data_IF_314756998493
#
_entry.id   IF_314756998493
#
_cell.length_a   1.000
_cell.length_b   1.000
_cell.length_c   1.000
_cell.angle_alpha   90.00
_cell.angle_beta   90.00
_cell.angle_gamma   90.00
#
_symmetry.space_group_name_H-M   'P 1'
#
loop_
_entity.id
_entity.type
_entity.pdbx_description
1 polymer ?
#
# COMPACT_ATOMS: atom_id res chain seq x y z
N UNK A 1 -12.21 14.49 -3.62
CA UNK A 1 -11.56 15.63 -2.50
C UNK A 1 -9.79 15.63 -2.62
N UNK A 2 -9.41 16.89 -2.59
CA UNK A 2 -7.84 16.75 -2.62
C UNK A 2 -6.95 16.43 -1.75
N UNK A 3 -7.33 14.97 -0.91
CA UNK A 3 -6.17 15.06 -0.27
C UNK A 3 -4.83 15.20 -0.12
N UNK A 4 -4.15 15.87 0.83
CA UNK A 4 -2.37 15.78 0.98
C UNK A 4 -2.58 14.64 1.69
N UNK A 5 -1.05 13.89 0.96
CA UNK A 5 -0.01 12.75 1.20
C UNK A 5 0.31 13.07 2.24
N UNK A 6 0.84 11.70 3.06
CA UNK A 6 1.85 11.40 4.01
C UNK A 6 3.09 12.62 3.91
N UNK A 7 3.74 13.26 5.01
CA UNK A 7 4.70 14.34 4.80
C UNK A 7 5.67 12.86 4.70
N UNK A 8 7.20 13.37 4.94
CA UNK A 8 8.22 13.18 4.32
C UNK A 8 8.53 12.19 6.22
N UNK A 9 8.42 12.65 6.94
CA UNK A 9 8.42 12.14 8.35
C UNK A 9 7.51 10.89 8.84
N UNK A 10 6.27 11.03 8.08
CA UNK A 10 5.30 10.34 8.19
C UNK A 10 5.31 8.85 7.35
N UNK A 11 5.86 9.55 5.81
CA UNK A 11 6.57 8.58 5.04
C UNK A 11 7.31 7.47 4.93
N UNK A 12 8.74 8.17 6.26
CA UNK A 12 9.51 7.51 6.74
C UNK A 12 9.17 6.43 7.62
N UNK A 13 8.15 6.28 8.47
CA UNK A 13 7.49 5.59 9.36
C UNK A 13 6.78 4.33 8.82
N UNK A 14 5.68 4.99 7.75
CA UNK A 14 5.10 3.86 6.92
C UNK A 14 6.19 2.82 6.16
N UNK A 15 7.07 3.53 5.70
CA UNK A 15 8.18 2.44 4.89
C UNK A 15 9.02 1.33 6.08
N UNK A 16 9.37 2.20 7.31
CA UNK A 16 9.64 0.97 8.03
C UNK A 16 8.74 -0.14 8.44
N UNK A 17 7.11 0.13 8.39
CA UNK A 17 6.61 -0.89 8.45
C UNK A 17 6.67 -1.97 7.21
N UNK A 18 6.86 -1.36 6.01
CA UNK A 18 6.88 -2.05 4.79
C UNK A 18 8.09 -2.77 4.72
N UNK A 19 8.79 -2.14 5.51
CA UNK A 19 10.59 -2.52 5.03
C UNK A 19 10.18 -4.20 6.28
N UNK A 20 9.91 -3.85 7.52
CA UNK A 20 9.59 -5.04 8.61
C UNK A 20 8.79 -6.01 7.95
N UNK A 21 7.73 -5.52 7.02
CA UNK A 21 6.68 -7.01 6.19
C UNK A 21 7.52 -7.42 5.32
N UNK A 22 8.83 -6.99 4.55
CA UNK A 22 9.45 -7.82 3.77
C UNK A 22 10.32 -8.54 4.27
N UNK A 23 10.84 -8.11 5.70
CA UNK A 23 11.98 -8.85 6.34
C UNK A 23 11.02 -10.16 7.49
N UNK A 24 9.95 -10.00 7.29
CA UNK A 24 9.16 -11.07 8.51
C UNK A 24 9.18 -12.50 7.73
N UNK A 25 9.31 -13.87 8.64
CA UNK A 25 9.46 -14.71 7.90
C UNK A 25 7.78 -15.40 8.35
N UNK A 26 7.24 -14.50 9.14
CA UNK A 26 5.71 -15.35 9.62
C UNK A 26 4.92 -14.68 8.56
N UNK A 27 3.63 -15.50 7.85
CA UNK A 27 2.68 -14.24 7.31
C UNK A 27 1.44 -13.67 8.18
N UNK A 28 1.73 -14.40 9.24
CA UNK A 28 1.07 -13.46 10.16
C UNK A 28 1.43 -12.15 10.30
N UNK A 29 2.85 -11.87 10.70
CA UNK A 29 3.64 -11.01 11.01
C UNK A 29 3.99 -10.10 9.82
N UNK A 30 3.59 -10.48 9.00
CA UNK A 30 3.53 -9.69 7.50
C UNK A 30 2.57 -9.12 7.47
N UNK A 31 1.29 -9.80 7.99
CA UNK A 31 0.10 -8.98 7.73
C UNK A 31 -0.17 -7.95 8.94
N UNK A 32 0.65 -8.33 9.97
CA UNK A 32 0.36 -6.87 11.37
C UNK A 32 1.16 -5.60 10.31
N UNK A 33 2.22 -6.06 10.41
CA UNK A 33 3.19 -4.73 9.42
C UNK A 33 2.39 -3.84 8.49
N UNK A 34 1.68 -5.03 7.45
CA UNK A 34 0.98 -4.21 6.86
C UNK A 34 -0.34 -3.15 7.28
N UNK A 35 -0.66 -4.04 8.48
CA UNK A 35 -1.92 -3.85 9.05
C UNK A 35 -1.33 -2.25 9.74
N UNK A 36 -0.40 -2.13 10.15
CA UNK A 36 0.14 -1.02 10.81
C UNK A 36 0.72 -0.29 10.22
N UNK A 37 1.28 -0.31 8.25
CA UNK A 37 1.86 0.60 7.53
C UNK A 37 0.41 1.63 7.10
N UNK A 38 -0.79 0.61 7.04
CA UNK A 38 -1.98 1.13 6.48
C UNK A 38 -2.77 2.37 7.59
N UNK A 39 -2.41 1.35 8.69
CA UNK A 39 -2.87 2.76 10.14
C UNK A 39 -2.38 4.32 10.09
N UNK A 40 -0.82 3.76 9.59
CA UNK A 40 0.31 5.28 9.38
C UNK A 40 -0.25 5.85 8.82
N UNK A 41 -1.01 5.70 7.65
CA UNK A 41 -1.15 5.76 6.20
C UNK A 41 -2.27 6.95 6.89
N UNK A 42 -3.15 5.97 7.19
CA UNK A 42 -4.32 6.85 7.84
C UNK A 42 -4.31 7.67 8.94
N UNK A 43 -3.15 7.68 9.65
CA UNK A 43 -3.16 8.94 10.89
C UNK A 43 -2.46 10.11 10.38
N UNK A 44 -1.41 9.62 9.71
CA UNK A 44 -0.74 10.74 8.69
C UNK A 44 -1.65 11.97 7.66
N UNK A 45 -2.58 11.35 7.01
CA UNK A 45 -3.18 12.05 6.08
C UNK A 45 -4.49 12.29 7.22
N UNK A 46 -4.77 11.92 8.58
CA UNK A 46 -5.70 12.84 9.11
C UNK A 46 -5.22 14.39 9.65
N UNK A 47 -4.12 14.04 10.31
CA UNK A 47 -3.01 14.67 10.93
C UNK A 47 -2.42 15.76 9.63
N UNK A 48 -2.26 15.65 8.53
CA UNK A 48 -1.20 16.74 7.53
C UNK A 48 -2.84 17.26 7.02
N UNK A 49 -4.11 16.59 7.04
CA UNK A 49 -5.57 17.91 7.41
C UNK A 49 -6.08 17.68 8.14
N UNK A 50 -5.92 18.17 8.95
CA UNK A 50 -6.74 18.50 10.38
C UNK A 50 -7.35 19.63 10.64
N UNK A 51 -6.93 20.69 9.74
CA UNK A 51 -7.78 22.02 9.47
C UNK A 51 -9.00 21.40 8.72
N UNK A 52 -9.36 20.59 8.03
CA UNK A 52 -10.21 20.07 7.16
C UNK A 52 -10.94 18.85 8.09
N UNK A 53 -12.05 18.53 8.15
CA UNK A 53 -12.83 17.58 8.76
C UNK A 53 -12.54 15.72 7.66
N UNK A 54 -11.52 15.58 7.15
CA UNK A 54 -11.15 14.88 5.87
C UNK A 54 -10.92 13.43 6.70
N UNK A 55 -12.18 12.44 6.13
CA UNK A 55 -12.32 10.98 6.08
C UNK A 55 -11.62 10.70 4.76
N UNK A 56 -10.71 9.85 5.53
CA UNK A 56 -10.37 8.49 4.10
C UNK A 56 -11.24 8.01 4.16
N UNK A 57 -11.53 7.78 2.51
CA UNK A 57 -12.56 6.78 2.04
C UNK A 57 -11.33 5.75 1.68
N UNK A 58 -12.61 4.76 1.03
CA UNK A 58 -11.75 3.14 0.74
C UNK A 58 -11.34 3.36 -0.56
N UNK A 59 -11.62 4.34 -1.59
CA UNK A 59 -11.45 5.39 -2.70
C UNK A 59 -10.15 6.17 -2.70
N UNK A 60 -9.72 6.53 -1.84
CA UNK A 60 -8.23 7.20 -1.49
C UNK A 60 -7.12 6.45 -0.94
N UNK A 61 -7.62 5.27 -0.38
CA UNK A 61 -6.11 4.47 0.17
C UNK A 61 -5.70 4.15 -1.01
N UNK A 62 -6.32 3.39 -2.22
CA UNK A 62 -5.69 2.79 -3.00
C UNK A 62 -4.48 4.05 -3.91
N UNK A 63 -5.13 4.94 -4.23
CA UNK A 63 -4.01 5.74 -4.98
C UNK A 63 -2.71 6.27 -3.80
N UNK A 64 -3.16 6.48 -2.48
CA UNK A 64 -1.94 6.43 -1.64
C UNK A 64 -1.24 5.54 -1.04
N UNK A 65 -1.25 4.30 -1.38
CA UNK A 65 -0.73 2.66 -0.97
C UNK A 65 0.31 2.83 -2.25
N UNK A 66 -0.03 3.10 -4.11
CA UNK A 66 0.65 3.05 -5.10
C UNK A 66 1.55 4.42 -4.82
N UNK A 67 1.14 5.04 -4.04
CA UNK A 67 2.18 6.61 -4.30
C UNK A 67 3.49 6.11 -2.82
N UNK A 68 3.14 5.39 -2.02
CA UNK A 68 4.13 4.73 -1.02
C UNK A 68 4.73 4.19 -1.75
N UNK A 69 4.31 3.01 -1.94
CA UNK A 69 5.35 2.56 -2.84
C UNK A 69 6.06 2.93 -3.77
N UNK A 70 6.05 3.93 -4.60
CA UNK A 70 6.68 4.56 -5.87
C UNK A 70 7.82 5.16 -5.26
N UNK A 71 6.89 5.94 -3.88
CA UNK A 71 8.60 7.20 -3.01
C UNK A 71 9.47 6.09 -2.26
N UNK A 72 8.74 4.38 -1.92
CA UNK A 72 9.33 4.14 -1.15
C UNK A 72 10.76 2.91 -1.93
N UNK A 73 10.38 3.11 -3.28
CA UNK A 73 11.10 2.00 -4.16
C UNK A 73 10.88 0.55 -3.88
N UNK A 74 9.65 0.48 -3.28
CA UNK A 74 9.41 -0.83 -3.02
C UNK A 74 8.83 -1.56 -4.53
N UNK A 75 9.72 -2.87 -4.40
CA UNK A 75 9.46 -3.79 -5.71
C UNK A 75 9.10 -4.98 -5.37
N UNK A 76 9.22 -5.78 -4.23
CA UNK A 76 8.81 -7.18 -3.84
C UNK A 76 7.14 -6.65 -3.59
N UNK A 77 6.40 -5.92 -3.06
CA UNK A 77 5.29 -5.88 -2.73
C UNK A 77 4.63 -7.04 -3.35
N UNK A 78 4.73 -7.02 -4.72
CA UNK A 78 3.69 -8.93 -5.28
C UNK A 78 4.19 -10.09 -4.33
N UNK A 79 5.30 -10.13 -4.23
CA UNK A 79 5.23 -11.40 -4.14
C UNK A 79 5.05 -11.73 -2.54
N UNK A 80 4.92 -10.52 -2.02
CA UNK A 80 4.77 -10.81 -0.55
C UNK A 80 2.90 -10.47 -0.15
N UNK A 81 2.42 -10.27 -1.15
CA UNK A 81 1.08 -10.06 -1.71
C UNK A 81 0.75 -11.43 -1.70
N UNK A 82 1.40 -12.52 -2.58
CA UNK A 82 1.13 -13.75 -2.64
C UNK A 82 1.60 -14.44 -1.28
N UNK A 83 2.38 -14.47 -1.10
CA UNK A 83 2.81 -14.96 0.17
C UNK A 83 1.84 -14.93 1.70
N UNK A 84 1.36 -14.18 1.86
CA UNK A 84 0.39 -13.39 2.58
C UNK A 84 -0.77 -14.03 2.00
N UNK A 85 -1.65 -14.21 0.90
CA UNK A 85 -2.71 -14.98 0.13
C UNK A 85 -2.40 -16.49 0.35
N UNK A 86 -1.59 -16.83 -0.13
CA UNK A 86 -1.06 -18.44 -0.05
C UNK A 86 -0.92 -19.31 1.63
N UNK A 87 -0.63 -18.18 2.14
CA UNK A 87 -0.32 -19.13 3.97
C UNK A 87 -1.09 -18.64 5.01
N UNK A 88 -1.61 -17.19 4.89
CA UNK A 88 -2.38 -17.04 5.88
C UNK A 88 -3.39 -17.79 6.31
N UNK A 89 -4.15 -18.08 7.26
CA UNK A 89 -5.51 -18.63 7.42
C UNK A 89 -6.47 -18.01 7.31
N UNK A 90 -7.53 -18.62 6.22
CA UNK A 90 -8.87 -17.90 5.83
C UNK A 90 -9.17 -17.25 7.10
N UNK A 91 -9.46 -17.24 7.75
CA UNK A 91 -10.04 -16.27 9.11
C UNK A 91 -9.63 -15.15 9.27
N UNK A 92 -8.39 -15.04 8.75
CA UNK A 92 -7.81 -13.57 8.91
C UNK A 92 -7.96 -13.07 7.77
N UNK A 93 -7.89 -13.28 6.52
CA UNK A 93 -8.21 -12.74 5.51
C UNK A 93 -9.92 -12.47 5.45
N UNK A 94 -10.76 -12.32 6.75
CA UNK A 94 -12.29 -11.95 6.65
C UNK A 94 -11.71 -10.39 7.35
N UNK A 95 -12.56 -9.68 6.79
CA UNK A 95 -13.08 -8.15 7.34
C UNK A 95 -11.53 -7.52 6.83
N UNK A 96 -10.88 -6.69 7.55
CA UNK A 96 -10.04 -5.45 7.25
C UNK A 96 -8.63 -6.14 6.78
N UNK A 97 -8.37 -7.49 7.05
CA UNK A 97 -6.59 -8.22 6.75
C UNK A 97 -6.98 -8.30 5.21
N UNK A 98 -8.02 -9.24 5.15
CA UNK A 98 -8.74 -9.14 3.53
C UNK A 98 -8.41 -7.71 2.65
N UNK A 99 -9.02 -7.25 2.99
CA UNK A 99 -9.39 -6.15 2.31
C UNK A 99 -7.95 -5.03 2.33
N UNK A 100 -7.40 -5.15 2.97
CA UNK A 100 -5.87 -4.18 2.66
C UNK A 100 -5.01 -5.03 1.96
N UNK A 101 -5.15 -6.74 2.09
CA UNK A 101 -4.41 -6.86 1.12
C UNK A 101 -4.81 -7.18 -0.19
N UNK A 102 -6.07 -7.14 -0.31
CA UNK A 102 -6.90 -6.80 -1.93
C UNK A 102 -6.64 -5.67 -2.43
N UNK A 103 -6.39 -4.17 -1.39
CA UNK A 103 -5.85 -3.15 -1.85
C UNK A 103 -4.18 -3.05 -1.97
N UNK A 104 -3.40 -4.18 -1.69
CA UNK A 104 -2.11 -4.19 -2.02
C UNK A 104 -1.76 -4.97 -3.03
N UNK A 105 -2.74 -5.73 -3.13
CA UNK A 105 -2.75 -6.49 -4.63
C UNK A 105 -3.06 -5.57 -5.83
N UNK A 106 -4.23 -4.77 -5.51
CA UNK A 106 -4.54 -3.99 -6.53
C UNK A 106 -3.23 -2.31 -6.79
N UNK A 107 -3.11 -2.25 -6.02
CA UNK A 107 -1.78 -1.32 -6.32
C UNK A 107 -0.55 -1.78 -7.12
N UNK A 108 -0.39 -3.33 -6.69
CA UNK A 108 0.64 -3.80 -8.07
C UNK A 108 0.55 -3.73 -8.92
N UNK A 109 -1.01 -4.16 -9.26
CA UNK A 109 -1.60 -4.49 -10.14
C UNK A 109 -1.82 -2.76 -11.04
N UNK A 110 -2.12 -2.17 -10.59
CA UNK A 110 -1.94 -0.78 -11.16
C UNK A 110 -0.70 -0.23 -11.48
N UNK A 111 0.62 -0.38 -10.71
CA UNK A 111 2.13 -0.20 -11.12
C UNK A 111 2.47 -0.88 -12.86
N UNK A 112 2.17 -2.72 -12.37
CA UNK A 112 2.20 -2.87 -13.35
C UNK A 112 1.54 -2.27 -14.78
N UNK A 113 0.38 -2.11 -14.96
CA UNK A 113 -0.45 -1.97 -15.72
C UNK A 113 0.49 -0.32 -16.65
N UNK A 114 0.63 0.28 -15.58
CA UNK A 114 1.18 1.55 -15.86
C UNK A 114 2.50 1.87 -16.60
N UNK A 115 3.56 0.65 -16.81
CA UNK A 115 4.44 0.53 -17.05
C UNK A 115 4.08 -0.32 -18.59
N UNK A 116 3.16 -0.67 -18.45
CA UNK A 116 2.93 -1.23 -19.68
C UNK A 116 2.07 -0.37 -21.02
N UNK A 117 1.77 0.63 -20.56
CA UNK A 117 1.05 2.27 -21.28
C UNK A 117 1.97 2.52 -21.65
N UNK A 118 3.10 2.85 -20.92
CA UNK A 118 3.98 3.85 -21.49
C UNK A 118 5.48 3.11 -22.28
N UNK A 119 5.55 1.68 -22.68
CA UNK A 119 5.74 0.62 -23.63
C UNK A 119 5.54 1.08 -25.41
N UNK A 120 4.39 1.95 -25.07
CA UNK A 120 3.64 1.46 -26.30
C UNK A 120 4.31 3.46 -26.86
N UNK A 121 5.51 3.41 -27.46
CA UNK A 121 5.93 4.48 -27.96
C UNK A 121 6.10 3.77 -29.88
N UNK A 122 5.04 4.43 -30.42
CA UNK A 122 5.36 4.13 -32.10
C UNK A 122 6.49 4.31 -32.49
N UNK A 123 7.60 4.02 -32.69
CA UNK A 123 8.72 3.94 -33.62
C UNK A 123 7.81 4.29 -35.34
N UNK A 124 8.20 5.44 -35.46
CA UNK A 124 7.99 5.94 -36.64
C UNK A 124 8.95 5.63 -37.43
N UNK A 125 8.78 4.80 -38.45
CA UNK A 125 9.48 4.75 -39.79
C UNK A 125 9.14 5.82 -41.01
#
# INVERSE_FOLDING_TARGET
STIIPPSDASLSIILKYIERLQHSDSPLEKLENLLSAISAIFNSVKDANSDRHVTLGADDLLPLLVWVLVRGKVVDAEIEAEFMWGLLHPSLLTGEGGYYLTTLSSAVHVLKTFKNSQTTVPTSN
#
